data_IF_621395222717
#
_entry.id   IF_621395222717
#
_cell.length_a   1.000
_cell.length_b   1.000
_cell.length_c   1.000
_cell.angle_alpha   90.00
_cell.angle_beta   90.00
_cell.angle_gamma   90.00
#
_symmetry.space_group_name_H-M   'P 1'
#
loop_
_entity.id
_entity.type
_entity.pdbx_description
1 polymer ?
#
# COMPACT_ATOMS: atom_id res chain seq x y z
N UNK A 1 1.60 -6.40 -20.13
CA UNK A 1 2.63 -7.16 -19.73
C UNK A 1 3.12 -7.41 -18.62
N UNK A 2 3.62 -8.32 -18.13
CA UNK A 2 4.17 -9.40 -17.10
C UNK A 2 4.61 -7.90 -16.27
N UNK A 3 3.78 -7.32 -15.16
CA UNK A 3 4.56 -6.09 -14.27
C UNK A 3 4.89 -6.65 -12.96
N UNK A 4 5.59 -7.31 -12.66
CA UNK A 4 6.42 -8.42 -11.19
C UNK A 4 6.72 -7.05 -10.58
N UNK A 5 6.26 -6.90 -9.26
CA UNK A 5 6.69 -5.74 -8.50
C UNK A 5 7.40 -6.64 -7.31
N UNK A 6 8.99 -6.63 -6.63
CA UNK A 6 9.05 -6.69 -4.97
C UNK A 6 9.02 -6.13 -4.19
N UNK A 7 8.49 -6.31 -3.43
CA UNK A 7 7.73 -5.40 -2.03
C UNK A 7 8.30 -6.12 -1.07
N UNK A 8 9.36 -4.90 -0.32
CA UNK A 8 9.64 -5.83 0.92
C UNK A 8 8.62 -4.89 2.17
N UNK A 9 8.13 -5.43 3.19
CA UNK A 9 7.16 -4.37 4.15
C UNK A 9 8.33 -4.84 5.56
N UNK A 10 8.31 -4.04 5.90
CA UNK A 10 9.47 -3.63 7.42
C UNK A 10 8.02 -3.41 8.74
N UNK A 11 8.36 -4.14 9.53
CA UNK A 11 7.01 -4.02 11.07
C UNK A 11 8.10 -3.41 11.69
N UNK A 12 9.67 -2.98 11.92
CA UNK A 12 10.42 -3.31 13.41
C UNK A 12 9.57 -1.69 13.92
N UNK A 13 9.69 -2.38 15.16
CA UNK A 13 8.94 -1.62 16.20
C UNK A 13 10.14 -0.26 16.73
N UNK A 14 9.71 1.03 16.51
CA UNK A 14 10.77 2.09 16.41
C UNK A 14 11.57 2.00 17.83
N UNK A 15 12.68 2.45 17.68
CA UNK A 15 13.70 2.66 18.67
C UNK A 15 13.26 3.92 19.69
N UNK A 16 13.79 3.49 20.99
CA UNK A 16 13.58 4.77 22.06
C UNK A 16 14.75 5.67 21.83
N UNK A 17 14.79 6.48 22.56
CA UNK A 17 15.65 7.61 22.48
C UNK A 17 16.97 7.38 23.44
N UNK A 18 17.09 6.47 23.83
CA UNK A 18 18.27 5.92 25.20
C UNK A 18 18.08 7.19 25.94
N UNK A 19 17.99 8.07 25.99
CA UNK A 19 18.11 9.45 27.09
C UNK A 19 18.61 10.16 26.15
N UNK A 20 18.90 10.38 25.24
CA UNK A 20 19.72 11.15 24.33
C UNK A 20 18.62 12.79 23.85
N UNK A 21 19.65 13.86 24.20
CA UNK A 21 18.62 15.14 24.21
C UNK A 21 18.89 15.98 22.68
N UNK A 22 20.28 15.80 22.16
CA UNK A 22 20.67 16.39 21.21
C UNK A 22 19.93 16.17 20.08
N UNK A 23 19.54 16.89 18.92
CA UNK A 23 18.71 16.60 17.86
C UNK A 23 19.31 16.10 17.16
N UNK A 24 20.90 15.73 17.03
CA UNK A 24 22.15 15.78 15.87
C UNK A 24 22.05 13.62 16.62
N UNK A 25 22.69 13.34 17.76
CA UNK A 25 22.50 12.41 18.64
C UNK A 25 21.60 11.95 17.87
N UNK A 26 20.03 11.99 18.16
CA UNK A 26 18.46 11.40 18.08
C UNK A 26 18.80 11.55 16.55
N UNK A 27 19.06 12.04 15.49
CA UNK A 27 19.10 11.82 14.21
C UNK A 27 19.76 10.55 13.79
N UNK A 28 21.10 10.96 14.39
CA UNK A 28 21.98 9.80 13.97
C UNK A 28 21.11 8.12 14.39
N UNK A 29 20.63 8.01 15.38
CA UNK A 29 20.38 6.49 16.49
C UNK A 29 18.93 6.49 15.32
N UNK A 30 18.37 7.42 14.79
CA UNK A 30 17.36 6.99 14.00
C UNK A 30 17.79 6.73 12.38
N UNK A 31 18.63 7.35 12.04
CA UNK A 31 19.36 7.27 10.69
C UNK A 31 19.94 5.84 10.77
N UNK A 32 20.69 5.31 11.75
CA UNK A 32 21.56 3.88 11.89
C UNK A 32 19.95 2.72 12.08
N UNK A 33 19.19 3.38 13.25
CA UNK A 33 18.47 2.22 13.29
C UNK A 33 17.38 1.86 11.78
N UNK A 34 17.42 2.57 11.23
CA UNK A 34 16.37 2.75 9.45
C UNK A 34 17.50 1.84 8.70
N UNK A 35 18.58 2.06 9.09
CA UNK A 35 19.50 1.75 8.01
C UNK A 35 19.51 0.45 8.34
N UNK A 36 20.26 -0.33 9.45
CA UNK A 36 20.68 -1.71 9.48
C UNK A 36 19.12 -2.34 9.45
N UNK A 37 17.54 -1.89 9.80
CA UNK A 37 16.15 -2.63 9.28
C UNK A 37 16.33 -2.88 7.76
N UNK A 38 16.55 -1.05 6.88
CA UNK A 38 16.40 -1.40 5.64
C UNK A 38 17.30 -2.68 5.14
N UNK A 39 18.55 -2.66 5.34
CA UNK A 39 19.72 -3.38 5.17
C UNK A 39 19.34 -4.96 4.66
N UNK A 40 18.48 -5.47 5.76
CA UNK A 40 18.05 -6.88 5.77
C UNK A 40 17.27 -7.28 4.62
N UNK A 41 16.81 -5.99 3.91
CA UNK A 41 15.54 -6.77 2.60
C UNK A 41 16.21 -6.03 1.45
N UNK A 42 17.43 -5.54 1.44
CA UNK A 42 18.19 -4.69 0.35
C UNK A 42 19.18 -6.29 -0.79
N UNK A 43 18.97 -7.25 0.01
CA UNK A 43 19.58 -8.29 -1.01
C UNK A 43 18.57 -9.13 -1.73
N UNK A 44 17.37 -8.87 -1.29
CA UNK A 44 15.93 -9.52 -2.39
C UNK A 44 15.85 -8.46 -2.96
N UNK A 45 16.72 -6.95 -3.39
CA UNK A 45 15.95 -6.44 -4.35
C UNK A 45 15.49 -6.28 -4.47
N UNK A 46 14.36 -5.28 -3.48
CA UNK A 46 13.09 -4.72 -3.81
C UNK A 46 13.30 -3.73 -4.62
N UNK A 47 11.67 -3.42 -5.30
CA UNK A 47 10.97 -2.62 -6.30
C UNK A 47 11.19 -1.36 -5.18
N UNK A 48 10.03 -1.72 -4.36
CA UNK A 48 8.99 -1.03 -3.73
C UNK A 48 9.52 -1.24 -1.83
N UNK A 49 9.78 -0.18 -0.55
CA UNK A 49 10.38 -1.18 0.68
C UNK A 49 9.13 0.00 1.42
N UNK A 50 8.48 -0.56 1.86
CA UNK A 50 7.13 -0.03 2.39
C UNK A 50 7.26 -0.03 4.45
N UNK A 51 7.33 1.17 4.86
CA UNK A 51 7.56 1.08 6.73
C UNK A 51 6.01 1.34 7.24
N UNK A 52 6.05 1.21 8.50
CA UNK A 52 5.30 1.32 9.43
C UNK A 52 4.70 3.11 9.53
N UNK A 53 3.50 3.30 10.28
CA UNK A 53 3.32 4.49 10.93
C UNK A 53 4.50 5.55 11.96
N UNK A 54 4.47 6.51 11.53
CA UNK A 54 5.33 7.43 12.56
C UNK A 54 6.54 6.60 12.26
N UNK A 55 7.49 6.02 11.76
CA UNK A 55 8.44 5.07 11.30
C UNK A 55 9.89 6.01 11.76
N UNK A 56 9.63 7.20 12.20
CA UNK A 56 10.85 7.94 12.91
C UNK A 56 10.64 8.45 14.20
N UNK A 57 9.29 8.17 14.60
CA UNK A 57 9.07 8.98 15.93
C UNK A 57 9.74 7.74 17.05
N UNK A 58 10.48 7.96 17.81
CA UNK A 58 11.15 7.36 19.32
C UNK A 58 9.66 6.84 19.70
N UNK A 59 10.25 5.51 20.48
CA UNK A 59 8.75 4.77 21.14
C UNK A 59 8.55 5.25 22.42
N UNK A 60 9.68 5.54 23.52
CA UNK A 60 9.00 6.99 24.11
C UNK A 60 8.86 7.88 23.90
N UNK A 61 8.52 8.89 23.03
CA UNK A 61 8.02 10.31 22.27
C UNK A 61 6.76 10.38 22.64
N UNK A 62 6.12 10.87 23.62
CA UNK A 62 4.67 11.52 23.40
C UNK A 62 4.48 12.46 21.70
N UNK A 63 2.81 12.75 21.40
CA UNK A 63 2.86 13.28 20.08
C UNK A 63 3.97 14.98 20.48
N UNK A 64 3.24 15.09 21.24
CA UNK A 64 4.01 16.66 21.77
C UNK A 64 5.73 16.31 21.41
N UNK A 65 6.23 15.87 21.60
CA UNK A 65 8.37 15.67 21.79
C UNK A 65 8.11 15.11 20.50
N UNK A 66 7.61 14.05 19.52
CA UNK A 66 7.57 14.18 18.58
C UNK A 66 7.40 15.48 17.12
N UNK A 67 5.99 15.78 17.69
CA UNK A 67 6.15 17.38 16.81
C UNK A 67 7.35 18.28 17.22
N UNK A 68 7.97 18.42 18.76
CA UNK A 68 9.10 19.36 19.12
C UNK A 68 10.44 18.66 18.11
N UNK A 69 10.60 17.29 18.32
CA UNK A 69 11.68 16.91 17.71
C UNK A 69 11.38 16.99 16.00
N UNK A 70 10.33 17.47 15.44
CA UNK A 70 10.51 17.62 13.78
C UNK A 70 10.16 18.83 13.96
N UNK A 71 9.97 20.30 14.55
CA UNK A 71 10.21 21.64 14.58
C UNK A 71 11.50 21.47 14.77
N UNK A 72 12.56 21.02 15.14
CA UNK A 72 13.68 21.36 15.54
C UNK A 72 14.77 20.34 14.61
N UNK A 73 13.78 20.16 13.58
CA UNK A 73 14.99 19.48 12.01
C UNK A 73 15.47 18.46 12.61
N UNK A 74 14.72 17.62 13.31
CA UNK A 74 14.71 15.91 13.85
C UNK A 74 14.64 15.02 12.60
N UNK A 75 13.65 15.84 11.23
CA UNK A 75 13.72 14.57 9.93
C UNK A 75 14.72 13.71 9.86
N UNK A 76 14.72 12.62 8.84
CA UNK A 76 15.70 11.61 8.39
C UNK A 76 15.39 11.77 7.18
N UNK A 77 14.80 12.75 6.65
CA UNK A 77 14.22 13.00 5.03
C UNK A 77 15.43 12.48 4.17
N UNK A 78 16.03 13.07 4.37
CA UNK A 78 17.64 13.19 3.47
C UNK A 78 18.18 11.55 3.26
N UNK A 79 18.28 10.75 4.39
CA UNK A 79 18.58 9.35 4.27
C UNK A 79 17.46 8.53 3.66
N UNK A 80 16.09 8.53 3.76
CA UNK A 80 15.21 7.78 2.67
C UNK A 80 15.42 8.41 1.39
N UNK A 81 15.68 9.81 1.32
CA UNK A 81 15.89 9.63 -0.07
C UNK A 81 17.01 9.34 -0.74
N UNK A 82 18.53 9.63 -0.21
CA UNK A 82 19.67 8.60 -0.07
C UNK A 82 19.56 7.03 -0.76
N UNK A 83 19.00 6.68 0.32
CA UNK A 83 18.41 5.18 -0.20
C UNK A 83 17.94 4.85 -1.40
N UNK A 84 16.67 5.90 -1.43
CA UNK A 84 16.22 5.47 -2.52
C UNK A 84 16.92 5.24 -3.83
N UNK A 85 17.74 6.76 -4.32
CA UNK A 85 18.60 7.40 -5.27
C UNK A 85 19.55 5.73 -4.84
N UNK A 86 20.55 5.06 -4.14
CA UNK A 86 21.58 4.59 -4.48
C UNK A 86 21.20 3.15 -4.81
N UNK A 87 19.83 2.66 -4.09
CA UNK A 87 19.33 1.05 -4.73
C UNK A 87 18.51 1.33 -5.85
N UNK A 88 17.79 2.14 -6.31
CA UNK A 88 17.35 2.85 -7.61
C UNK A 88 15.80 1.85 -7.43
N UNK A 89 15.56 2.27 -5.97
CA UNK A 89 14.07 1.57 -5.73
C UNK A 89 12.98 2.67 -5.15
N UNK A 90 11.93 2.34 -5.12
CA UNK A 90 11.01 3.40 -4.49
C UNK A 90 10.94 2.83 -2.84
N UNK A 91 10.51 3.88 -1.85
CA UNK A 91 10.53 3.96 -0.42
C UNK A 91 9.37 4.83 0.13
N UNK A 92 8.49 4.04 0.74
CA UNK A 92 7.62 5.10 1.84
C UNK A 92 8.16 5.50 2.93
N UNK A 93 8.38 6.21 3.62
CA UNK A 93 8.23 7.29 4.59
C UNK A 93 6.97 7.80 4.83
N UNK A 94 6.56 6.94 6.28
CA UNK A 94 5.45 7.35 6.90
C UNK A 94 5.89 8.06 8.29
N UNK A 95 5.13 9.26 8.35
CA UNK A 95 5.54 9.98 9.45
C UNK A 95 5.18 11.76 9.44
N UNK A 96 5.34 12.35 10.52
CA UNK A 96 5.21 13.68 10.98
C UNK A 96 5.51 14.45 9.17
N UNK A 97 4.64 16.14 8.87
CA UNK A 97 5.19 17.00 8.45
C UNK A 97 4.48 17.87 8.33
N UNK A 98 5.42 18.76 8.78
CA UNK A 98 4.84 20.38 8.85
C UNK A 98 4.53 20.69 7.93
N UNK A 99 3.24 21.50 7.75
CA UNK A 99 2.37 22.24 6.73
C UNK A 99 2.34 23.96 7.11
N UNK A 100 3.29 24.60 6.57
CA UNK A 100 3.06 25.87 6.96
C UNK A 100 2.00 26.68 6.58
N UNK A 101 1.30 26.30 5.43
CA UNK A 101 0.08 27.15 4.89
C UNK A 101 -0.93 26.88 6.14
N UNK A 102 -1.22 26.41 7.01
CA UNK A 102 -2.31 25.92 7.51
C UNK A 102 -2.13 26.40 8.94
N UNK A 103 -2.21 27.29 9.48
CA UNK A 103 -1.83 27.86 10.96
C UNK A 103 -3.28 27.14 12.21
N UNK A 104 -3.78 26.39 11.56
CA UNK A 104 -4.90 25.77 12.75
C UNK A 104 -4.38 24.53 12.92
N UNK A 105 -4.26 23.92 11.83
CA UNK A 105 -3.40 22.44 11.71
C UNK A 105 -1.95 22.59 11.29
N UNK A 106 -1.18 22.85 11.77
CA UNK A 106 0.32 22.51 11.37
C UNK A 106 0.84 21.46 10.57
N UNK A 107 -0.03 20.26 11.46
CA UNK A 107 1.33 19.31 10.81
C UNK A 107 -0.05 17.85 10.08
N UNK A 108 0.41 17.35 9.87
CA UNK A 108 -0.24 16.18 8.85
C UNK A 108 0.57 14.53 9.38
N UNK A 109 -0.17 13.76 9.82
CA UNK A 109 0.17 12.56 9.46
C UNK A 109 0.08 11.89 7.98
N UNK A 110 1.26 11.30 7.83
CA UNK A 110 1.55 11.58 6.18
C UNK A 110 2.66 10.18 5.79
N UNK A 111 2.42 9.69 4.52
CA UNK A 111 3.27 8.84 3.34
C UNK A 111 3.79 9.73 2.72
N UNK A 112 5.41 10.23 2.99
CA UNK A 112 5.93 10.65 1.35
C UNK A 112 6.40 9.18 0.90
N UNK A 113 6.10 9.00 -0.43
CA UNK A 113 6.70 8.34 -1.60
C UNK A 113 7.75 8.49 -1.72
N UNK A 114 9.24 7.79 -2.11
CA UNK A 114 10.03 8.40 -2.57
C UNK A 114 10.54 7.79 -3.92
N UNK A 115 10.43 7.97 -5.28
CA UNK A 115 11.03 7.42 -6.28
C UNK A 115 12.24 6.77 -6.50
N UNK A 116 12.69 6.57 -7.22
CA UNK A 116 14.13 5.64 -7.36
C UNK A 116 15.21 7.04 -7.88
N UNK A 117 14.95 8.63 -8.09
CA UNK A 117 15.44 9.25 -7.57
C UNK A 117 16.22 10.04 -6.77
N UNK A 118 15.69 9.62 -5.84
CA UNK A 118 15.48 10.24 -4.58
C UNK A 118 14.39 11.50 -4.21
N UNK A 119 13.56 11.70 -4.89
CA UNK A 119 12.80 12.41 -5.10
C UNK A 119 11.31 12.03 -4.45
N UNK A 120 10.42 13.19 -3.52
CA UNK A 120 8.68 12.61 -2.87
C UNK A 120 8.43 12.60 -4.60
N UNK A 121 8.32 11.57 -5.24
CA UNK A 121 6.86 11.65 -6.14
C UNK A 121 5.48 11.56 -5.71
N UNK A 122 5.30 11.85 -4.15
CA UNK A 122 3.96 11.51 -3.90
C UNK A 122 3.56 11.94 -2.50
N UNK A 123 2.97 11.92 -2.12
CA UNK A 123 2.23 12.65 -0.38
C UNK A 123 0.84 12.57 -0.22
N UNK A 124 0.68 11.28 0.23
CA UNK A 124 -0.51 10.59 1.21
C UNK A 124 -0.97 11.69 2.71
N UNK A 125 -1.77 12.28 2.72
CA UNK A 125 -2.14 12.67 4.10
C UNK A 125 -3.02 11.63 4.78
N UNK A 126 -2.97 11.20 6.20
CA UNK A 126 -4.05 10.53 6.70
C UNK A 126 -5.51 11.25 7.00
N UNK A 127 -6.09 10.33 6.34
CA UNK A 127 -7.95 11.07 5.80
C UNK A 127 -8.53 10.88 7.18
N UNK A 128 -8.34 10.41 8.06
CA UNK A 128 -9.00 9.77 9.43
C UNK A 128 -7.80 10.12 10.41
N UNK A 129 -7.58 11.11 11.27
CA UNK A 129 -7.18 11.13 12.31
C UNK A 129 -7.90 10.78 13.29
N UNK A 130 -7.28 9.92 14.54
CA UNK A 130 -7.42 10.00 15.78
C UNK A 130 -7.85 11.25 16.43
N UNK A 131 -8.90 11.47 17.44
CA UNK A 131 -9.01 12.61 18.23
C UNK A 131 -8.09 13.30 19.12
N UNK A 132 -7.18 12.08 19.70
CA UNK A 132 -6.12 12.58 20.17
C UNK A 132 -5.03 13.22 19.53
N UNK A 133 -4.52 12.84 18.19
CA UNK A 133 -4.02 13.23 16.85
C UNK A 133 -4.30 15.03 16.71
N UNK A 134 -5.36 15.37 16.42
CA UNK A 134 -5.99 15.91 16.21
C UNK A 134 -6.01 17.19 16.92
N UNK A 135 -6.38 17.25 18.54
CA UNK A 135 -6.21 17.53 19.82
C UNK A 135 -4.48 18.37 19.71
N UNK A 136 -3.87 17.73 19.49
CA UNK A 136 -2.23 18.07 19.14
C UNK A 136 -2.21 18.59 17.81
N UNK A 137 -3.11 19.38 17.39
CA UNK A 137 -2.72 20.23 16.30
C UNK A 137 -2.55 19.42 14.83
N UNK A 138 -2.53 18.17 14.62
CA UNK A 138 -2.37 16.83 13.34
C UNK A 138 -3.61 16.95 12.62
N UNK A 139 -3.70 17.71 11.23
CA UNK A 139 -5.07 18.12 10.58
C UNK A 139 -5.01 16.93 9.97
N UNK A 140 -6.47 17.13 9.52
CA UNK A 140 -7.22 15.85 8.28
C UNK A 140 -6.44 15.83 7.06
N UNK A 141 -6.31 14.84 6.31
CA UNK A 141 -6.07 14.83 4.97
C UNK A 141 -7.67 15.39 4.44
N UNK A 142 -8.25 15.81 3.09
CA UNK A 142 -9.44 15.90 2.77
C UNK A 142 -9.44 15.01 1.09
N UNK A 143 -8.15 14.58 0.57
CA UNK A 143 -8.50 14.15 -0.42
C UNK A 143 -8.19 12.61 -0.61
N UNK A 144 -8.87 11.62 -1.16
CA UNK A 144 -8.10 10.29 -1.81
C UNK A 144 -7.36 10.59 -2.92
N UNK A 145 -6.22 10.01 -2.65
CA UNK A 145 -5.25 10.51 -3.84
C UNK A 145 -4.77 9.28 -4.27
N UNK A 146 -4.36 8.67 -5.46
CA UNK A 146 -3.99 7.91 -6.25
C UNK A 146 -2.43 8.36 -6.90
N UNK A 147 -1.19 7.45 -6.40
CA UNK A 147 -0.13 7.82 -7.45
C UNK A 147 0.38 6.62 -8.61
N UNK A 148 -0.11 7.39 -9.95
CA UNK A 148 -0.09 6.88 -11.08
C UNK A 148 1.38 6.58 -11.65
N UNK A 149 1.93 5.63 -12.19
CA UNK A 149 3.27 5.84 -13.03
C UNK A 149 2.60 5.01 -13.98
N UNK A 150 3.70 5.10 -15.01
CA UNK A 150 3.21 4.07 -16.26
C UNK A 150 2.79 2.74 -16.03
N UNK A 151 3.28 1.93 -15.19
CA UNK A 151 3.43 1.03 -15.10
C UNK A 151 2.11 0.57 -13.65
N UNK A 152 1.81 1.33 -13.32
CA UNK A 152 1.24 1.03 -11.65
C UNK A 152 -0.13 2.26 -10.97
N UNK A 153 -0.86 1.89 -10.80
CA UNK A 153 -1.85 2.97 -9.77
C UNK A 153 -1.70 2.39 -8.30
N UNK A 154 -1.13 3.09 -7.62
CA UNK A 154 -1.15 2.95 -5.84
C UNK A 154 -1.76 3.85 -5.15
N UNK A 155 -2.57 3.22 -3.86
CA UNK A 155 -3.63 4.09 -3.24
C UNK A 155 -2.75 3.87 -2.05
N UNK A 156 -2.88 4.54 -0.84
CA UNK A 156 -2.84 4.57 0.21
C UNK A 156 -3.56 4.62 1.19
N UNK A 157 -3.09 4.36 2.63
CA UNK A 157 -4.07 4.51 3.99
C UNK A 157 -3.02 4.28 4.66
N UNK A 158 -3.24 5.15 6.08
CA UNK A 158 -2.61 4.98 7.59
C UNK A 158 -3.62 4.76 8.40
N UNK A 159 -3.25 3.50 8.94
CA UNK A 159 -3.90 3.36 10.59
C UNK A 159 -5.73 3.01 10.51
N UNK A 160 -5.94 4.09 11.20
CA UNK A 160 -7.22 4.51 11.28
C UNK A 160 -8.27 4.49 9.87
N UNK A 161 -7.53 5.38 9.18
CA UNK A 161 -8.37 5.15 7.51
C UNK A 161 -8.67 3.67 7.26
N UNK A 162 -8.25 2.62 7.58
CA UNK A 162 -9.06 1.80 6.72
C UNK A 162 -10.26 1.23 7.32
N UNK A 163 -10.99 2.24 8.78
CA UNK A 163 -12.19 1.74 8.76
C UNK A 163 -13.02 2.23 8.05
N UNK A 164 -12.85 3.01 7.31
CA UNK A 164 -13.98 4.34 6.74
C UNK A 164 -14.33 3.97 5.21
N UNK A 165 -15.42 3.30 5.39
CA UNK A 165 -16.09 2.60 4.29
C UNK A 165 -16.16 4.10 2.84
N UNK A 166 -16.31 5.60 3.47
CA UNK A 166 -16.22 6.51 2.55
C UNK A 166 -14.94 6.93 1.71
N UNK A 167 -13.90 6.31 2.38
CA UNK A 167 -12.58 6.19 1.81
C UNK A 167 -12.28 5.25 0.71
N UNK A 168 -12.66 4.64 1.26
CA UNK A 168 -12.67 2.89 0.27
C UNK A 168 -13.79 3.16 -0.81
N UNK A 169 -14.84 3.84 -0.52
CA UNK A 169 -15.62 4.08 -1.89
C UNK A 169 -14.86 5.19 -2.81
N UNK A 170 -14.37 6.23 -2.57
CA UNK A 170 -13.35 6.70 -3.37
C UNK A 170 -12.31 6.18 -4.08
N UNK A 171 -11.84 5.07 -3.39
CA UNK A 171 -10.41 4.31 -3.88
C UNK A 171 -10.61 3.76 -4.94
N UNK A 172 -11.98 3.16 -5.16
CA UNK A 172 -12.73 2.05 -6.04
C UNK A 172 -13.30 3.00 -7.46
N UNK A 173 -12.90 3.97 -7.22
CA UNK A 173 -13.23 4.52 -8.71
C UNK A 173 -11.65 4.72 -9.53
N UNK A 174 -10.31 4.86 -8.93
CA UNK A 174 -9.19 4.95 -9.03
C UNK A 174 -8.86 3.37 -10.43
N UNK A 175 -9.88 2.40 -9.60
CA UNK A 175 -9.28 1.15 -9.90
C UNK A 175 -7.11 0.23 -9.65
N UNK A 176 -7.13 0.60 -8.70
CA UNK A 176 -5.41 0.74 -8.16
C UNK A 176 -5.00 -0.74 -7.88
N UNK A 177 -4.04 -0.95 -8.77
CA UNK A 177 -3.06 -2.27 -8.45
C UNK A 177 -2.48 -2.83 -7.32
N UNK A 178 -2.45 -1.67 -6.11
CA UNK A 178 -1.85 -1.97 -5.65
C UNK A 178 -2.23 -0.75 -4.19
N UNK A 179 -2.52 -1.37 -3.31
CA UNK A 179 -3.07 -0.50 -2.23
C UNK A 179 -1.99 -0.51 -0.80
N UNK A 180 -0.88 0.48 -0.33
CA UNK A 180 -0.20 0.41 0.81
C UNK A 180 -0.42 1.05 1.61
N UNK A 181 -0.59 0.30 2.45
CA UNK A 181 -0.94 0.18 4.24
C UNK A 181 0.34 0.69 5.82
N UNK A 182 0.10 1.62 6.00
CA UNK A 182 1.27 2.08 7.18
C UNK A 182 0.70 2.15 8.57
N UNK A 183 0.99 1.80 9.49
CA UNK A 183 0.02 0.98 10.79
C UNK A 183 0.57 1.12 12.20
N UNK A 184 0.26 1.15 12.96
CA UNK A 184 -0.09 0.47 14.59
C UNK A 184 -1.20 -0.29 14.94
N UNK A 185 -1.79 0.38 13.91
CA UNK A 185 -3.03 -0.67 14.09
C UNK A 185 -3.25 -1.80 12.79
N UNK A 186 -3.63 -3.58 13.26
CA UNK A 186 -3.63 -4.39 12.44
C UNK A 186 -4.26 -4.33 11.62
N UNK A 187 -5.13 -3.79 11.75
CA UNK A 187 -6.47 -3.86 10.90
C UNK A 187 -7.46 -5.56 10.70
N UNK A 188 -6.82 -6.30 10.42
CA UNK A 188 -7.31 -7.75 10.60
C UNK A 188 -8.25 -8.20 9.36
N UNK A 189 -9.38 -8.21 9.38
CA UNK A 189 -10.03 -8.49 8.71
C UNK A 189 -10.59 -7.16 7.43
N UNK A 190 -10.21 -6.35 7.80
CA UNK A 190 -10.71 -4.99 7.03
C UNK A 190 -9.24 -4.88 5.94
N UNK A 191 -8.07 -5.60 6.27
CA UNK A 191 -6.78 -5.72 5.36
C UNK A 191 -7.61 -6.29 3.82
N UNK A 192 -8.06 -7.56 4.28
CA UNK A 192 -8.71 -8.84 3.26
C UNK A 192 -10.02 -8.22 2.70
N UNK A 193 -10.73 -7.43 3.33
CA UNK A 193 -11.70 -6.51 2.70
C UNK A 193 -11.40 -5.26 2.08
N UNK A 194 -10.32 -4.87 2.13
CA UNK A 194 -10.20 -3.83 1.41
C UNK A 194 -9.29 -4.18 -0.38
N UNK A 195 -8.25 -5.07 0.21
CA UNK A 195 -7.90 -5.91 -0.87
C UNK A 195 -8.76 -6.54 -2.01
N UNK A 196 -9.84 -7.07 -1.47
CA UNK A 196 -11.20 -7.65 -1.94
C UNK A 196 -12.10 -6.60 -2.70
N UNK A 197 -12.43 -5.52 -2.11
CA UNK A 197 -13.27 -4.71 -2.55
C UNK A 197 -12.57 -3.94 -3.48
N UNK A 198 -11.07 -3.65 -3.54
CA UNK A 198 -10.72 -2.63 -4.58
C UNK A 198 -9.83 -3.30 -5.70
N UNK A 199 -9.95 -4.75 -5.61
CA UNK A 199 -9.28 -5.82 -6.56
C UNK A 199 -7.89 -5.70 -6.71
N UNK A 200 -7.17 -5.16 -5.58
CA UNK A 200 -5.73 -5.11 -5.88
C UNK A 200 -4.87 -5.80 -4.82
N UNK A 201 -3.61 -6.20 -5.11
CA UNK A 201 -3.08 -6.44 -4.20
C UNK A 201 -3.03 -5.47 -3.16
N UNK A 202 -2.52 -5.73 -1.69
CA UNK A 202 -1.91 -5.07 -0.88
C UNK A 202 -0.43 -5.22 0.21
N UNK A 203 -0.06 -4.09 0.51
CA UNK A 203 1.24 -4.22 1.42
C UNK A 203 1.04 -3.50 2.67
N UNK A 204 1.26 -4.22 3.78
CA UNK A 204 0.76 -3.78 4.81
C UNK A 204 1.89 -3.62 6.09
N UNK A 205 2.82 -2.73 6.83
CA UNK A 205 3.46 -2.61 7.47
C UNK A 205 2.89 -1.96 8.56
N UNK A 206 3.08 -2.82 9.69
CA UNK A 206 2.67 -2.59 11.32
C UNK A 206 3.50 -2.74 11.76
N UNK A 207 3.93 -1.31 12.63
CA UNK A 207 4.49 -1.44 13.99
C UNK A 207 4.76 -2.10 14.11
N UNK A 208 5.85 -3.25 15.03
CA UNK A 208 5.85 -4.02 16.28
C UNK A 208 4.57 -5.45 15.90
N UNK A 209 3.96 -5.22 14.92
CA UNK A 209 3.13 -6.77 14.72
C UNK A 209 3.41 -7.07 13.11
N UNK A 210 2.99 -8.35 13.01
CA UNK A 210 2.59 -8.56 11.69
C UNK A 210 2.37 -7.83 10.33
N UNK A 211 3.05 -7.91 9.92
CA UNK A 211 2.87 -7.32 8.32
C UNK A 211 2.53 -8.71 7.63
N UNK A 212 2.09 -7.63 6.32
CA UNK A 212 1.49 -8.80 5.11
C UNK A 212 1.50 -8.27 3.87
N UNK A 213 1.82 -9.09 2.53
CA UNK A 213 1.75 -8.77 1.49
C UNK A 213 0.77 -9.79 1.05
N UNK A 214 -0.53 -9.21 0.51
CA UNK A 214 -2.19 -10.13 0.05
C UNK A 214 -2.60 -10.22 -1.02
N UNK A 215 -2.89 -10.75 -1.76
CA UNK A 215 -3.27 -10.70 -2.95
C UNK A 215 -4.77 -9.89 -2.99
N UNK A 216 -5.45 -10.16 -4.68
CA UNK A 216 -6.87 -9.18 -4.92
C UNK A 216 -7.83 -10.05 -4.19
N UNK A 217 -7.89 -11.38 -3.32
CA UNK A 217 -8.91 -11.96 -2.14
C UNK A 217 -8.37 -11.75 -0.98
N UNK A 218 -7.89 -10.74 -0.85
CA UNK A 218 -7.68 -10.79 1.32
C UNK A 218 -6.37 -12.04 1.05
N UNK A 219 -5.76 -13.09 0.03
CA UNK A 219 -5.24 -13.81 1.05
C UNK A 219 -3.57 -13.91 0.48
N UNK A 220 -3.40 -14.59 1.75
CA UNK A 220 -1.50 -13.94 2.34
C UNK A 220 -0.88 -14.73 1.38
N UNK A 221 0.00 -13.52 0.87
CA UNK A 221 1.08 -13.98 -0.39
C UNK A 221 2.53 -14.54 0.36
N UNK A 222 2.78 -13.08 1.64
CA UNK A 222 3.43 -13.52 2.59
C UNK A 222 3.37 -12.42 3.59
N UNK A 223 4.00 -12.86 4.68
CA UNK A 223 3.94 -12.19 6.36
C UNK A 223 5.28 -12.24 6.88
N UNK A 224 5.41 -11.33 7.54
CA UNK A 224 6.85 -10.95 8.82
C UNK A 224 6.30 -12.39 9.81
N UNK A 225 6.82 -12.42 10.76
CA UNK A 225 6.61 -13.67 11.98
C UNK A 225 7.49 -13.03 12.92
N UNK A 226 7.33 -13.80 13.91
CA UNK A 226 8.10 -13.53 15.07
C UNK A 226 9.19 -13.38 15.17
N UNK A 227 9.95 -14.10 14.20
CA UNK A 227 11.25 -14.20 14.41
C UNK A 227 12.00 -13.16 13.35
N UNK A 228 11.20 -12.60 12.24
CA UNK A 228 11.80 -11.50 11.32
C UNK A 228 10.81 -10.74 11.06
N UNK A 229 10.79 -9.56 11.34
CA UNK A 229 9.96 -8.37 11.22
C UNK A 229 9.70 -7.84 9.98
N UNK A 230 10.40 -8.34 8.94
CA UNK A 230 10.40 -8.06 7.53
C UNK A 230 10.20 -9.45 6.58
N UNK A 231 9.51 -9.05 5.80
CA UNK A 231 9.27 -9.85 4.72
C UNK A 231 9.21 -9.38 3.30
N UNK A 232 9.51 -10.41 2.06
CA UNK A 232 9.65 -9.67 1.03
C UNK A 232 8.76 -10.82 -0.10
N UNK A 233 8.42 -10.34 -1.07
CA UNK A 233 7.44 -10.97 -1.70
C UNK A 233 7.43 -10.28 -3.08
N UNK A 234 7.20 -11.16 -4.42
CA UNK A 234 6.95 -10.87 -5.73
C UNK A 234 5.36 -10.74 -5.88
N UNK A 235 5.01 -9.24 -6.64
CA UNK A 235 3.39 -9.28 -6.76
C UNK A 235 3.57 -9.33 -8.59
N UNK A 236 2.52 -9.86 -8.99
CA UNK A 236 2.00 -9.23 -10.74
C UNK A 236 1.08 -8.82 -10.45
N UNK A 237 1.13 -7.63 -11.09
CA UNK A 237 -0.14 -6.07 -10.93
C UNK A 237 -0.92 -6.38 -12.43
N UNK A 238 -0.01 -7.51 -13.14
CA UNK A 238 -0.65 -7.60 -14.51
C UNK A 238 -1.78 -8.38 -14.53
N UNK A 239 -3.16 -8.13 -13.73
CA UNK A 239 -3.98 -9.30 -12.71
C UNK A 239 -5.37 -8.80 -12.61
N UNK A 240 -6.44 -9.27 -13.45
CA UNK A 240 -7.84 -9.05 -12.66
C UNK A 240 -9.01 -9.98 -12.40
N UNK A 241 -9.44 -9.62 -11.51
CA UNK A 241 -10.87 -10.16 -10.84
C UNK A 241 -12.15 -10.56 -12.39
N UNK A 242 -12.51 -11.65 -12.28
CA UNK A 242 -13.24 -12.14 -13.12
C UNK A 242 -14.20 -12.99 -12.33
N UNK A 243 -15.66 -12.49 -13.33
CA UNK A 243 -16.43 -13.17 -12.74
C UNK A 243 -16.60 -14.98 -13.24
N UNK A 244 -16.77 -15.94 -12.77
CA UNK A 244 -17.22 -17.40 -13.45
C UNK A 244 -18.48 -17.09 -14.73
N UNK A 245 -19.75 -16.78 -14.08
CA UNK A 245 -20.54 -16.70 -15.14
C UNK A 245 -20.49 -16.32 -16.58
N UNK A 246 -20.99 -17.08 -17.33
CA UNK A 246 -20.61 -16.46 -18.71
C UNK A 246 -18.74 -16.49 -18.82
N UNK A 247 -18.01 -16.45 -18.47
CA UNK A 247 -16.41 -16.29 -18.28
C UNK A 247 -15.97 -17.80 -18.56
N UNK A 248 -16.55 -18.67 -17.95
CA UNK A 248 -15.96 -19.75 -17.56
C UNK A 248 -14.96 -20.85 -19.45
N UNK A 249 -16.00 -20.40 -20.35
CA UNK A 249 -15.44 -21.24 -21.44
C UNK A 249 -14.15 -20.53 -21.95
N UNK A 250 -14.60 -18.98 -21.76
CA UNK A 250 -13.70 -17.88 -22.70
C UNK A 250 -12.38 -17.89 -21.90
N UNK A 251 -12.30 -18.10 -20.73
CA UNK A 251 -11.35 -17.82 -19.52
C UNK A 251 -10.35 -19.61 -20.19
N UNK A 252 -11.17 -20.74 -20.33
CA UNK A 252 -10.54 -22.11 -20.91
C UNK A 252 -10.00 -21.83 -22.24
N UNK A 253 -10.96 -21.17 -23.17
CA UNK A 253 -10.35 -21.12 -24.16
C UNK A 253 -8.56 -20.37 -24.63
N UNK A 254 -8.84 -19.15 -23.69
CA UNK A 254 -7.80 -18.32 -23.19
C UNK A 254 -6.43 -19.12 -22.60
N UNK A 255 -7.19 -20.00 -21.76
CA UNK A 255 -6.04 -20.30 -20.68
C UNK A 255 -5.23 -21.71 -21.84
N UNK A 256 -6.29 -22.80 -23.10
CA UNK A 256 -5.48 -23.17 -23.47
C UNK A 256 -4.38 -22.92 -24.62
N UNK A 257 -4.65 -21.36 -25.43
CA UNK A 257 -4.13 -20.35 -26.07
C UNK A 257 -2.80 -19.77 -25.51
N UNK A 258 -3.01 -19.57 -24.49
CA UNK A 258 -2.29 -18.74 -23.73
C UNK A 258 -0.96 -19.98 -22.56
N UNK A 259 -1.24 -20.91 -21.86
CA UNK A 259 -0.82 -21.72 -21.78
C UNK A 259 -0.19 -21.11 -20.22
N UNK A 260 1.25 -21.40 -19.97
CA UNK A 260 2.15 -21.00 -18.63
C UNK A 260 2.28 -18.99 -19.45
N UNK A 261 1.47 -18.37 -19.89
CA UNK A 261 1.65 -17.65 -19.96
C UNK A 261 0.13 -16.53 -19.13
N UNK A 262 -0.33 -17.51 -18.98
CA UNK A 262 -2.03 -16.86 -18.23
C UNK A 262 -1.75 -17.74 -16.86
N UNK A 263 -1.99 -17.16 -15.58
CA UNK A 263 -2.46 -17.59 -14.88
C UNK A 263 -3.77 -17.87 -14.44
N UNK A 264 -4.27 -19.13 -13.81
CA UNK A 264 -6.14 -18.79 -13.26
C UNK A 264 -5.90 -19.22 -11.97
N UNK A 265 -6.07 -18.20 -10.89
CA UNK A 265 -6.02 -18.01 -9.54
C UNK A 265 -7.55 -18.76 -8.89
N UNK A 266 -7.89 -19.46 -8.67
CA UNK A 266 -9.49 -20.27 -7.75
C UNK A 266 -9.29 -19.81 -6.37
N UNK A 267 -9.93 -18.76 -5.59
CA UNK A 267 -10.03 -18.76 -4.38
C UNK A 267 -10.85 -19.52 -3.86
N UNK A 268 -12.19 -20.33 -4.19
CA UNK A 268 -13.10 -20.73 -3.89
C UNK A 268 -14.11 -20.44 -3.35
N UNK A 269 -15.27 -20.60 -3.40
CA UNK A 269 -16.24 -19.85 -2.74
C UNK A 269 -17.02 -18.79 -2.59
N UNK A 270 -16.39 -17.52 -3.80
CA UNK A 270 -16.66 -16.48 -4.32
C UNK A 270 -16.66 -16.49 -5.53
N UNK A 271 -17.47 -17.45 -6.50
CA UNK A 271 -18.04 -17.01 -7.80
C UNK A 271 -17.07 -16.45 -8.66
N UNK A 272 -15.92 -15.90 -8.20
CA UNK A 272 -14.60 -15.04 -8.98
C UNK A 272 -13.22 -16.04 -9.12
N UNK A 273 -12.69 -15.61 -10.13
CA UNK A 273 -10.92 -16.05 -10.13
C UNK A 273 -9.98 -14.81 -10.17
N UNK A 274 -9.51 -15.17 -10.24
CA UNK A 274 -7.87 -14.23 -10.40
C UNK A 274 -7.16 -14.39 -11.97
N UNK A 275 -7.38 -13.52 -12.67
CA UNK A 275 -6.66 -14.05 -13.68
C UNK A 275 -5.47 -13.11 -14.02
N UNK A 276 -3.68 -13.66 -14.55
CA UNK A 276 -2.35 -13.34 -14.29
C UNK A 276 -2.05 -13.39 -15.72
N UNK A 277 -1.28 -12.27 -15.91
CA UNK A 277 -0.61 -12.49 -17.45
C UNK A 277 0.80 -12.37 -16.74
N UNK A 278 1.36 -13.56 -17.57
CA UNK A 278 2.59 -13.92 -17.66
C UNK A 278 3.66 -13.83 -18.29
N UNK A 279 2.84 -13.32 -19.55
CA UNK A 279 3.39 -12.59 -20.65
C UNK A 279 4.37 -11.46 -20.71
N UNK A 280 5.35 -11.74 -21.28
CA UNK A 280 6.38 -10.51 -21.75
C UNK A 280 5.73 -9.39 -22.41
N UNK A 281 5.11 -9.80 -23.77
CA UNK A 281 4.21 -9.66 -25.32
C UNK A 281 3.05 -8.88 -24.85
N UNK A 282 2.43 -9.09 -23.64
CA UNK A 282 0.64 -8.70 -23.78
C UNK A 282 -0.05 -8.44 -22.45
N UNK A 283 -0.55 -7.89 -22.23
CA UNK A 283 -1.46 -7.27 -20.95
C UNK A 283 -2.53 -8.13 -20.85
N UNK A 284 -2.89 -8.68 -19.60
CA UNK A 284 -4.38 -9.26 -19.24
C UNK A 284 -5.50 -8.33 -19.74
N UNK A 285 -5.56 -6.95 -20.12
CA UNK A 285 -6.27 -6.15 -20.47
C UNK A 285 -6.31 -6.52 -22.01
N UNK A 286 -5.29 -7.14 -22.66
CA UNK A 286 -5.23 -7.61 -23.94
C UNK A 286 -5.86 -8.97 -24.20
N UNK A 287 -5.48 -9.82 -23.39
CA UNK A 287 -6.28 -11.07 -23.15
C UNK A 287 -7.70 -11.38 -22.93
N UNK A 288 -8.01 -10.35 -21.57
CA UNK A 288 -9.47 -9.95 -21.75
C UNK A 288 -10.48 -9.77 -22.76
N UNK A 289 -9.57 -8.66 -23.50
CA UNK A 289 -10.24 -8.04 -24.79
C UNK A 289 -10.49 -8.81 -25.75
N UNK A 290 -9.32 -9.68 -26.10
CA UNK A 290 -9.38 -10.61 -27.16
C UNK A 290 -10.10 -12.10 -26.66
N UNK A 291 -10.68 -12.45 -25.78
CA UNK A 291 -11.86 -13.67 -25.23
C UNK A 291 -12.98 -12.84 -24.97
N UNK A 292 -13.35 -11.58 -24.97
CA UNK A 292 -14.38 -10.63 -24.45
C UNK A 292 -14.81 -11.21 -22.62
N UNK A 293 -13.88 -10.90 -21.97
CA UNK A 293 -13.79 -12.15 -20.75
C UNK A 293 -14.35 -10.83 -20.17
N UNK A 294 -16.14 -11.11 -19.39
CA UNK A 294 -16.09 -9.90 -18.58
C UNK A 294 -15.67 -9.66 -17.14
N UNK A 295 -15.02 -8.61 -16.62
CA UNK A 295 -14.26 -8.39 -15.43
C UNK A 295 -15.82 -8.41 -14.21
N UNK A 296 -15.09 -8.51 -13.04
CA UNK A 296 -16.43 -8.86 -11.96
C UNK A 296 -17.09 -7.42 -11.50
N UNK A 297 -16.49 -5.90 -12.16
CA UNK A 297 -16.93 -5.10 -12.12
C UNK A 297 -17.88 -4.50 -12.98
N UNK A 298 -17.56 -4.83 -14.21
CA UNK A 298 -18.38 -5.23 -15.23
C UNK A 298 -19.82 -5.93 -15.04
N UNK A 299 -19.75 -7.05 -14.48
CA UNK A 299 -20.62 -7.87 -14.23
C UNK A 299 -21.83 -7.63 -13.25
N UNK A 300 -21.19 -7.27 -11.94
CA UNK A 300 -21.71 -6.29 -10.92
C UNK A 300 -22.71 -5.35 -11.61
N UNK A 301 -22.31 -4.00 -12.40
CA UNK A 301 -22.90 -3.13 -12.88
C UNK A 301 -23.55 -3.70 -13.36
N UNK A 302 -23.78 -4.22 -14.29
CA UNK A 302 -24.55 -4.92 -15.55
C UNK A 302 -25.77 -5.75 -15.07
N UNK A 303 -25.65 -6.19 -13.42
CA UNK A 303 -26.60 -6.94 -12.44
C UNK A 303 -27.48 -6.11 -12.31
N UNK A 304 -26.89 -4.58 -11.93
CA UNK A 304 -27.61 -3.82 -10.95
C UNK A 304 -28.41 -3.18 -12.38
N UNK A 305 -27.74 -2.67 -13.58
CA UNK A 305 -28.44 -2.08 -14.29
C UNK A 305 -29.84 -2.55 -14.79
N UNK A 306 -29.79 -4.19 -14.98
CA UNK A 306 -30.63 -4.89 -14.96
C UNK A 306 -31.81 -5.36 -14.48
N UNK A 307 -31.67 -5.43 -13.03
CA UNK A 307 -32.25 -5.21 -11.93
C UNK A 307 -33.11 -3.86 -11.93
N UNK A 308 -32.25 -2.73 -12.19
CA UNK A 308 -32.83 -1.32 -12.38
C UNK A 308 -33.95 -1.17 -13.43
N UNK A 309 -34.15 -1.71 -14.34
CA UNK A 309 -34.69 -1.88 -15.94
C UNK A 309 -35.66 -2.84 -15.43
N UNK A 310 -35.94 -3.45 -14.85
CA UNK A 310 -37.19 -4.46 -14.68
C UNK A 310 -37.89 -4.80 -12.90
N UNK A 311 -37.60 -3.23 -12.20
CA UNK A 311 -38.06 -3.02 -10.72
C UNK A 311 -39.11 -1.88 -10.57
N UNK A 312 -38.58 -0.80 -11.77
CA UNK A 312 -39.30 0.21 -11.83
C UNK A 312 -40.04 0.63 -12.96
N UNK A 313 -40.91 -1.17 -13.49
CA UNK A 313 -42.02 -1.11 -14.76
C UNK A 313 -43.01 -1.90 -13.74
#
# INVERSE_FOLDING_TARGET
MANRKRISVICSRTTDSKGIKSISGLKALNTDFWKSNIEKVLDSAPDIIVLPEYCDRFADYSTNQYIEYIENKGSITEFFSSIAKEHKLQITYPGLRKLDSDKQYPYRNCIRMFDETGDISHIYDKNHVIIEENLSKIGYGTNASVYVTKDMKIVFGICFDLNFDSLLAKYKIFEPDLFIFSSYYHGGLKQDQWAYTLRCHMASAISGNTGRIINPFGQIIASTTNYYDYVTAEVNLDCKVVHLDYNMEKIQQAKRKYKKKLTVHDPGNVGTVLLTCESEEKSINEIIREFEIETYDEYLKRSIEYRNKHING
#
